data_IF_794924222945
#
_entry.id   IF_794924222945
#
_cell.length_a   1.000
_cell.length_b   1.000
_cell.length_c   1.000
_cell.angle_alpha   90.00
_cell.angle_beta   90.00
_cell.angle_gamma   90.00
#
_symmetry.space_group_name_H-M   'P 1'
#
loop_
_entity.id
_entity.type
_entity.pdbx_description
1 polymer ?
#
# COMPACT_ATOMS: atom_id res chain seq x y z
N UNK A 1 10.70 4.34 3.61
CA UNK A 1 12.15 3.76 3.70
C UNK A 1 12.87 4.00 2.35
N UNK A 2 14.78 4.34 3.07
CA UNK A 2 15.44 4.20 2.27
C UNK A 2 15.97 3.25 0.76
N UNK A 3 15.57 3.74 -0.11
CA UNK A 3 15.96 2.34 -1.29
C UNK A 3 16.56 1.87 -1.15
N UNK A 4 18.22 1.92 -0.51
CA UNK A 4 18.92 0.99 -0.58
C UNK A 4 18.92 0.16 0.78
N UNK A 5 18.17 0.54 1.48
CA UNK A 5 18.23 -1.10 3.05
C UNK A 5 16.93 -1.86 2.55
N UNK A 6 16.38 -1.59 1.53
CA UNK A 6 15.05 -2.73 0.83
C UNK A 6 15.73 -3.86 0.56
N UNK A 7 15.48 -5.00 0.67
CA UNK A 7 15.93 -6.52 0.55
C UNK A 7 15.33 -6.23 -0.97
N UNK A 8 16.38 -7.14 -1.91
CA UNK A 8 15.64 -7.07 -3.47
C UNK A 8 14.52 -8.05 -3.46
N UNK A 9 13.88 -8.85 -2.89
CA UNK A 9 12.82 -10.05 -2.60
C UNK A 9 11.48 -9.08 -2.46
N UNK A 10 11.63 -7.88 -1.83
CA UNK A 10 10.24 -6.69 -1.85
C UNK A 10 10.33 -5.79 -2.49
N UNK A 11 9.15 -6.11 -2.66
CA UNK A 11 8.57 -4.93 -3.98
C UNK A 11 8.18 -3.57 -3.85
N UNK A 12 8.58 -2.80 -4.68
CA UNK A 12 8.63 -1.44 -3.88
C UNK A 12 6.85 -0.76 -4.99
N UNK A 13 5.87 -0.90 -4.09
CA UNK A 13 4.72 -0.36 -4.86
C UNK A 13 4.94 1.07 -5.09
N UNK A 14 4.90 1.81 -4.42
CA UNK A 14 5.44 3.36 -4.55
C UNK A 14 6.62 3.85 -4.24
N UNK A 15 7.11 5.07 -4.65
CA UNK A 15 8.25 5.54 -4.41
C UNK A 15 8.12 7.33 -3.98
N UNK A 16 8.49 8.10 -3.36
CA UNK A 16 8.64 9.57 -3.47
C UNK A 16 9.44 10.16 -4.61
N UNK A 17 8.90 11.04 -5.66
CA UNK A 17 10.31 11.38 -6.47
C UNK A 17 11.01 11.74 -5.90
N UNK A 18 11.33 12.87 -4.71
CA UNK A 18 11.94 13.68 -4.31
C UNK A 18 13.00 13.36 -3.45
N UNK A 19 12.94 12.17 -2.76
CA UNK A 19 13.56 11.46 -1.86
C UNK A 19 13.66 10.07 -2.26
N UNK A 20 15.14 9.87 -1.93
CA UNK A 20 15.64 8.24 -1.99
C UNK A 20 14.96 6.91 -1.74
N UNK A 21 13.85 7.30 -1.39
CA UNK A 21 12.75 6.08 -0.29
C UNK A 21 11.60 5.83 -1.04
N UNK A 22 11.40 4.98 -0.64
CA UNK A 22 9.95 4.08 -1.26
C UNK A 22 8.92 4.70 0.11
N UNK A 23 7.27 4.86 -0.63
CA UNK A 23 6.54 5.18 -0.10
C UNK A 23 5.57 4.15 0.54
N UNK A 24 5.73 3.04 -0.42
CA UNK A 24 4.97 1.60 -0.36
C UNK A 24 5.61 0.26 -0.63
N UNK A 25 5.81 -0.44 0.41
CA UNK A 25 6.26 -1.86 0.06
C UNK A 25 5.78 -3.10 0.83
N UNK A 26 5.43 -3.94 -0.40
CA UNK A 26 4.82 -5.40 -0.03
C UNK A 26 5.75 -6.13 -0.73
N UNK A 27 5.83 -7.59 0.68
CA UNK A 27 6.10 -8.96 0.39
C UNK A 27 5.85 -10.03 1.39
N UNK A 28 6.39 -11.30 0.96
CA UNK A 28 6.39 -12.26 1.24
C UNK A 28 7.10 -12.70 2.91
N UNK A 29 6.73 -13.34 3.38
CA UNK A 29 7.25 -13.61 5.02
C UNK A 29 6.13 -15.18 5.97
N UNK A 30 7.40 -15.69 5.24
CA UNK A 30 6.88 -17.47 5.75
C UNK A 30 5.66 -18.19 4.94
N UNK A 31 4.48 -18.17 5.42
CA UNK A 31 3.50 -18.63 4.65
C UNK A 31 2.05 -17.75 3.92
N UNK A 32 2.86 -16.27 4.50
CA UNK A 32 1.85 -14.73 4.85
C UNK A 32 2.61 -13.83 4.35
N UNK A 33 1.95 -12.91 3.40
CA UNK A 33 2.67 -11.58 3.27
C UNK A 33 2.37 -10.37 4.15
N UNK A 34 3.54 -9.28 4.12
CA UNK A 34 3.16 -7.79 4.94
C UNK A 34 3.19 -6.82 3.72
N UNK A 35 2.41 -5.64 4.21
CA UNK A 35 2.60 -4.48 3.07
C UNK A 35 3.26 -3.34 4.21
N UNK A 36 3.60 -1.88 4.42
CA UNK A 36 3.62 -1.01 4.41
C UNK A 36 3.81 0.09 3.62
N UNK A 37 2.50 0.87 4.49
CA UNK A 37 1.63 2.19 3.95
C UNK A 37 2.49 2.87 4.34
N UNK A 38 3.02 4.12 3.63
CA UNK A 38 3.85 5.42 4.57
C UNK A 38 2.34 6.49 3.84
N UNK A 39 2.48 7.38 5.35
CA UNK A 39 1.38 8.38 5.42
C UNK A 39 -0.10 7.80 5.75
N UNK A 40 -0.60 8.74 6.23
CA UNK A 40 -2.68 8.10 6.79
C UNK A 40 -3.23 7.73 5.71
N UNK A 41 -3.49 8.53 4.60
CA UNK A 41 -4.23 8.27 3.62
C UNK A 41 -3.41 8.13 2.10
N UNK A 42 -3.87 7.44 0.95
CA UNK A 42 -3.09 7.88 -0.16
C UNK A 42 -3.64 9.11 -0.83
N UNK A 43 -4.51 9.77 -0.72
CA UNK A 43 -5.07 10.45 -1.10
C UNK A 43 -5.02 12.03 -0.35
N UNK A 44 -4.95 11.59 1.10
CA UNK A 44 -4.96 12.47 2.45
C UNK A 44 -3.68 12.33 3.03
N UNK A 45 -2.25 12.63 2.70
CA UNK A 45 -1.40 12.36 3.44
C UNK A 45 -1.60 12.91 5.03
N UNK A 46 -1.53 13.59 5.19
CA UNK A 46 -1.66 14.95 6.51
C UNK A 46 -2.60 14.67 7.79
N UNK A 47 -3.52 14.40 7.17
CA UNK A 47 -5.01 14.19 7.73
C UNK A 47 -4.41 14.63 9.40
N UNK A 48 -5.28 16.01 9.91
CA UNK A 48 -5.21 16.42 11.05
C UNK A 48 -6.34 15.89 12.32
N UNK A 49 -6.33 15.84 13.66
CA UNK A 49 -7.12 16.05 13.98
C UNK A 49 -8.06 16.70 14.12
N UNK A 50 -9.28 16.65 13.57
CA UNK A 50 -10.75 17.64 13.58
C UNK A 50 -11.30 17.36 12.08
N UNK A 51 -10.42 16.86 11.23
CA UNK A 51 -10.72 17.23 9.79
C UNK A 51 -11.63 16.49 9.56
N UNK A 52 -12.47 16.52 8.58
CA UNK A 52 -13.44 15.77 8.22
C UNK A 52 -13.25 13.93 7.28
N UNK A 53 -13.65 13.25 7.57
CA UNK A 53 -13.38 11.69 7.20
C UNK A 53 -13.20 12.08 5.56
N UNK A 54 -12.57 11.59 5.00
CA UNK A 54 -11.83 11.45 3.65
C UNK A 54 -13.33 10.92 2.84
N UNK A 55 -13.64 12.16 1.95
CA UNK A 55 -14.76 11.54 1.30
C UNK A 55 -14.40 10.92 -0.10
N UNK A 56 -14.48 9.49 0.27
CA UNK A 56 -14.31 8.31 -1.13
C UNK A 56 -14.81 8.88 -2.34
N UNK A 57 -15.83 9.44 -2.27
CA UNK A 57 -16.61 9.32 -3.67
C UNK A 57 -15.76 10.20 -4.42
N UNK A 58 -14.99 11.67 -4.03
CA UNK A 58 -14.37 12.23 -4.93
C UNK A 58 -13.03 11.08 -5.40
N UNK A 59 -12.85 10.35 -5.01
CA UNK A 59 -11.37 9.88 -4.98
C UNK A 59 -11.95 8.46 -5.89
N UNK A 60 -12.96 8.29 -6.60
CA UNK A 60 -13.12 7.11 -7.28
C UNK A 60 -12.83 6.52 -8.17
N UNK A 61 -11.46 7.10 -9.01
CA UNK A 61 -10.58 6.75 -9.42
C UNK A 61 -8.84 6.97 -9.00
N UNK A 62 -9.16 6.73 -7.62
CA UNK A 62 -7.34 7.19 -7.06
C UNK A 62 -6.58 5.42 -7.46
N UNK A 63 -5.41 6.58 -8.26
CA UNK A 63 -4.36 5.55 -8.31
C UNK A 63 -3.66 5.25 -7.41
N UNK A 64 -3.81 5.71 -6.32
CA UNK A 64 -3.27 5.52 -4.84
C UNK A 64 -4.18 3.81 -3.92
N UNK A 65 -5.32 4.44 -4.17
CA UNK A 65 -6.14 3.23 -3.50
C UNK A 65 -6.59 2.21 -4.75
N UNK A 66 -6.25 1.97 -5.83
CA UNK A 66 -5.98 1.22 -6.97
C UNK A 66 -5.07 0.32 -6.50
N UNK A 67 -4.15 1.00 -6.54
CA UNK A 67 -2.50 0.22 -6.49
C UNK A 67 -2.82 -0.87 -4.92
N UNK A 68 -2.99 -0.17 -4.10
CA UNK A 68 -3.76 -0.87 -2.50
C UNK A 68 -4.23 -2.16 -3.07
N UNK A 69 -5.56 -1.76 -3.10
CA UNK A 69 -6.84 -2.51 -3.28
C UNK A 69 -6.35 -4.22 -4.38
N UNK A 70 -5.45 -3.53 -5.68
CA UNK A 70 -5.49 -4.72 -6.54
C UNK A 70 -4.39 -5.71 -6.00
N UNK A 71 -3.32 -4.98 -5.89
CA UNK A 71 -1.74 -5.64 -4.99
C UNK A 71 -2.18 -5.97 -3.94
N UNK A 72 -2.97 -5.63 -3.30
CA UNK A 72 -3.10 -6.35 -1.63
C UNK A 72 -3.58 -6.62 -0.89
N UNK A 73 -5.13 -5.58 -1.21
CA UNK A 73 -6.23 -6.47 -0.33
C UNK A 73 -7.48 -7.62 -1.21
N UNK A 74 -7.33 -7.60 -2.50
CA UNK A 74 -7.99 -8.05 -3.32
C UNK A 74 -7.46 -9.58 -3.11
N UNK A 75 -6.03 -9.93 -3.24
CA UNK A 75 -5.13 -10.98 -3.52
C UNK A 75 -5.23 -11.39 -2.04
N UNK A 76 -5.28 -11.05 -0.94
CA UNK A 76 -5.36 -11.31 0.51
C UNK A 76 -6.95 -11.73 0.70
N UNK A 77 -7.58 -11.00 -0.03
CA UNK A 77 -9.23 -11.34 0.38
C UNK A 77 -9.51 -13.12 -0.32
N UNK A 78 -8.78 -13.27 -1.29
CA UNK A 78 -9.46 -14.78 -1.93
C UNK A 78 -9.41 -16.03 -1.58
N UNK A 79 -10.10 -16.66 -1.35
CA UNK A 79 -10.80 -17.92 -0.87
C UNK A 79 -9.54 -18.82 -1.31
N UNK A 80 -8.48 -19.44 -0.55
CA UNK A 80 -7.76 -20.46 -1.63
C UNK A 80 -8.28 -21.46 -1.13
N UNK A 81 -8.38 -22.09 -2.89
CA UNK A 81 -9.32 -23.08 -3.29
C UNK A 81 -8.90 -23.90 -2.59
N UNK A 82 -9.06 -25.04 -1.94
CA UNK A 82 -9.10 -26.31 -0.69
C UNK A 82 -8.91 -27.44 -1.93
N UNK A 83 -7.41 -28.12 -2.13
CA UNK A 83 -6.80 -28.90 -2.69
C UNK A 83 -8.16 -30.42 -1.78
N UNK A 84 -9.14 -30.71 -3.45
CA UNK A 84 -9.37 -31.82 -2.91
C UNK A 84 -8.65 -33.02 -3.38
#
# INVERSE_FOLDING_TARGET
FALDKIKKNVVILAKYDDIKAAKYIHGNFGKGTFTFLGGHDPEDYAHFIGDPPTDLSLHKNSPGYRLILNNVLFPAAQKKHKKT
#
